data_IF_630774098033
#
_entry.id   IF_630774098033
#
_cell.length_a   1.000
_cell.length_b   1.000
_cell.length_c   1.000
_cell.angle_alpha   90.00
_cell.angle_beta   90.00
_cell.angle_gamma   90.00
#
_symmetry.space_group_name_H-M   'P 1'
#
loop_
_entity.id
_entity.type
_entity.pdbx_description
1 polymer ?
#
# COMPACT_ATOMS: atom_id res chain seq x y z
N UNK A 1 2.18 37.19 11.24
CA UNK A 1 0.01 36.47 11.06
C UNK A 1 1.44 35.62 9.57
N UNK A 2 1.52 34.76 9.96
CA UNK A 2 1.70 33.93 8.60
C UNK A 2 0.16 32.76 7.82
N UNK A 3 0.05 33.16 6.82
CA UNK A 3 -0.77 32.47 6.16
C UNK A 3 -0.98 31.12 5.50
N UNK A 4 -2.11 30.18 6.19
CA UNK A 4 -2.19 28.92 5.58
C UNK A 4 -3.29 28.69 4.78
N UNK A 5 -2.73 27.88 4.12
CA UNK A 5 -3.12 27.65 2.20
C UNK A 5 -3.49 26.29 2.24
N UNK A 6 -4.68 25.76 2.14
CA UNK A 6 -5.02 24.35 1.99
C UNK A 6 -5.23 24.05 0.66
N UNK A 7 -4.08 23.25 -0.41
CA UNK A 7 -4.19 22.97 -1.82
C UNK A 7 -4.84 21.97 -2.02
N UNK A 8 -5.04 20.64 -1.19
CA UNK A 8 -5.75 19.34 -1.66
C UNK A 8 -4.83 18.77 -1.71
N UNK A 9 -4.82 17.17 -1.23
CA UNK A 9 -4.56 16.03 -1.81
C UNK A 9 -3.85 15.86 -2.92
N UNK A 10 -2.64 15.46 -3.32
CA UNK A 10 -2.21 14.79 -4.66
C UNK A 10 -2.46 13.62 -4.64
N UNK A 11 -2.30 12.96 -6.08
CA UNK A 11 -2.47 11.85 -6.46
C UNK A 11 -2.01 10.52 -5.58
N UNK A 12 -2.58 9.76 -5.03
CA UNK A 12 -1.97 8.39 -4.11
C UNK A 12 -2.02 8.93 -2.94
N UNK A 13 -1.78 10.09 -2.25
CA UNK A 13 -1.84 10.54 -1.18
C UNK A 13 -3.36 10.23 -0.42
N UNK A 14 -3.30 9.72 0.96
CA UNK A 14 -3.94 9.60 1.81
C UNK A 14 -4.20 10.26 2.66
N UNK A 15 -5.62 10.51 3.18
CA UNK A 15 -6.30 11.48 4.37
C UNK A 15 -5.73 11.10 5.52
N UNK A 16 -6.21 9.74 5.71
CA UNK A 16 -5.83 8.82 7.11
C UNK A 16 -4.73 7.35 6.32
N UNK A 17 -3.52 7.38 7.69
CA UNK A 17 -3.39 5.96 7.54
C UNK A 17 -3.75 4.85 8.54
N UNK A 18 -3.89 3.71 8.05
CA UNK A 18 -4.32 2.68 8.56
C UNK A 18 -3.23 2.13 9.20
N UNK A 19 -3.33 2.34 10.63
CA UNK A 19 -2.31 2.23 12.00
C UNK A 19 -2.70 0.03 12.28
N UNK A 20 -3.30 -0.52 11.33
CA UNK A 20 -3.71 -2.08 11.30
C UNK A 20 -4.13 -2.72 10.12
N UNK A 21 -3.23 -3.18 8.59
CA UNK A 21 -3.96 -3.52 7.26
C UNK A 21 -4.81 -4.57 7.66
N UNK A 22 -6.28 -4.49 7.07
CA UNK A 22 -7.15 -5.65 7.28
C UNK A 22 -6.85 -6.87 6.49
N UNK A 23 -6.43 -8.22 7.33
CA UNK A 23 -5.87 -9.11 7.18
C UNK A 23 -4.60 -9.37 8.16
N UNK A 24 -4.36 -8.16 8.50
CA UNK A 24 -3.20 -8.11 9.65
C UNK A 24 -3.39 -8.77 11.27
N UNK A 25 -2.73 -9.52 11.78
CA UNK A 25 -2.61 -9.82 13.02
C UNK A 25 -1.48 -8.92 13.56
N UNK A 26 -1.98 -8.00 14.81
CA UNK A 26 -0.47 -7.06 15.54
C UNK A 26 -0.76 -7.87 17.18
N UNK A 27 0.12 -8.86 17.16
CA UNK A 27 0.61 -9.49 18.68
C UNK A 27 2.02 -9.02 19.70
N UNK A 28 1.44 -8.75 20.41
CA UNK A 28 2.32 -7.75 21.74
C UNK A 28 3.40 -9.01 21.84
N UNK A 29 4.48 -7.97 22.05
CA UNK A 29 5.73 -8.63 22.23
C UNK A 29 6.00 -8.26 23.70
N UNK A 30 7.47 -8.75 24.34
CA UNK A 30 7.44 -8.41 25.93
C UNK A 30 7.89 -6.60 26.31
N UNK A 31 7.69 -5.64 25.07
CA UNK A 31 7.87 -4.74 24.99
C UNK A 31 6.54 -4.08 24.79
N UNK A 32 5.98 -3.42 25.47
CA UNK A 32 4.12 -2.76 25.78
C UNK A 32 4.05 -1.98 24.46
N UNK A 33 5.38 -1.10 23.89
CA UNK A 33 5.39 -0.49 22.35
C UNK A 33 5.82 -1.11 21.29
N UNK A 34 5.64 -2.40 21.25
CA UNK A 34 6.53 -3.17 20.23
C UNK A 34 5.42 -4.67 20.24
N UNK A 35 5.34 -4.23 18.77
CA UNK A 35 4.04 -5.11 18.27
C UNK A 35 4.81 -6.17 16.96
N UNK A 36 4.16 -7.85 16.96
CA UNK A 36 4.60 -8.20 16.03
C UNK A 36 3.92 -8.24 14.72
N UNK A 37 3.13 -7.79 13.98
CA UNK A 37 2.74 -7.80 12.65
C UNK A 37 2.66 -9.53 12.05
N UNK A 38 1.51 -10.12 12.19
CA UNK A 38 1.62 -11.49 11.45
C UNK A 38 0.47 -11.31 10.05
N UNK A 39 1.22 -11.50 8.85
CA UNK A 39 0.61 -11.56 8.05
C UNK A 39 -0.54 -12.96 7.81
N UNK A 40 -1.96 -12.41 7.57
CA UNK A 40 -2.49 -13.55 6.99
C UNK A 40 -2.01 -13.92 5.30
N UNK A 41 -1.52 -14.99 5.27
CA UNK A 41 -0.70 -15.29 4.00
C UNK A 41 -1.27 -14.81 2.72
N UNK A 42 -0.64 -13.66 1.97
CA UNK A 42 -1.19 -13.52 0.59
C UNK A 42 -0.16 -12.74 -0.22
N UNK A 43 0.28 -14.08 -1.25
CA UNK A 43 1.39 -13.59 -2.21
C UNK A 43 2.84 -13.79 -1.77
N UNK A 44 3.70 -14.15 -2.76
CA UNK A 44 4.99 -14.88 -2.84
C UNK A 44 6.03 -15.36 -1.56
N UNK A 45 5.85 -16.64 -1.18
CA UNK A 45 6.50 -17.05 -0.26
C UNK A 45 7.61 -17.69 -0.47
N UNK A 46 7.95 -17.86 -2.05
CA UNK A 46 9.38 -17.99 -2.29
C UNK A 46 10.04 -17.16 -2.58
N UNK A 47 11.54 -16.94 -2.22
CA UNK A 47 12.09 -15.54 -2.00
C UNK A 47 12.73 -15.26 -3.51
N UNK A 48 12.86 -16.55 -4.70
CA UNK A 48 12.81 -16.40 -6.38
C UNK A 48 11.84 -16.04 -6.75
N UNK A 49 10.40 -15.72 -6.54
CA UNK A 49 9.60 -15.34 -7.26
C UNK A 49 9.25 -14.26 -6.75
N UNK A 50 9.50 -14.25 -5.66
CA UNK A 50 10.07 -12.10 -5.49
C UNK A 50 11.33 -11.16 -6.22
N UNK A 51 12.06 -12.05 -6.37
CA UNK A 51 13.46 -11.44 -6.59
C UNK A 51 12.64 -11.33 -8.25
N UNK A 52 11.99 -12.30 -8.82
CA UNK A 52 11.58 -12.42 -10.26
C UNK A 52 10.74 -11.41 -10.31
N UNK A 53 9.70 -11.07 -9.21
CA UNK A 53 8.94 -9.86 -9.41
C UNK A 53 9.49 -8.53 -9.74
N UNK A 54 10.32 -8.40 -8.65
CA UNK A 54 11.07 -7.30 -8.65
C UNK A 54 12.29 -6.95 -9.50
N UNK A 55 12.51 -7.81 -10.45
CA UNK A 55 13.14 -7.63 -11.75
C UNK A 55 12.42 -7.21 -12.87
N UNK A 56 11.62 -7.87 -13.15
CA UNK A 56 10.24 -7.36 -13.86
C UNK A 56 9.71 -6.31 -13.65
N UNK A 57 9.67 -6.12 -12.49
CA UNK A 57 8.93 -4.41 -12.19
C UNK A 57 9.76 -3.43 -12.59
N UNK A 58 10.87 -3.62 -12.27
CA UNK A 58 12.23 -2.74 -12.38
C UNK A 58 12.03 -2.67 -14.09
N UNK A 59 12.06 -3.51 -14.68
CA UNK A 59 12.37 -3.72 -16.61
C UNK A 59 11.12 -2.79 -16.48
N UNK A 60 10.09 -2.77 -16.57
CA UNK A 60 8.80 -1.69 -16.66
C UNK A 60 8.87 -0.68 -16.33
N UNK A 61 9.71 -0.31 -15.56
CA UNK A 61 9.98 1.33 -15.04
C UNK A 61 11.42 1.30 -16.03
N UNK A 62 12.13 0.97 -16.26
CA UNK A 62 12.97 1.51 -16.88
C UNK A 62 12.80 1.76 -18.63
N UNK A 63 11.64 1.01 -19.05
CA UNK A 63 10.94 1.28 -20.02
C UNK A 63 9.80 2.25 -20.51
N UNK A 64 9.21 2.95 -18.57
CA UNK A 64 8.65 3.91 -18.96
C UNK A 64 6.99 3.30 -18.99
N UNK A 65 7.17 2.42 -18.76
CA UNK A 65 5.81 1.85 -18.71
C UNK A 65 4.86 1.89 -17.95
N UNK A 66 3.88 3.65 -16.96
CA UNK A 66 3.73 3.63 -16.65
C UNK A 66 2.51 2.52 -15.86
N UNK A 67 1.46 1.91 -16.79
CA UNK A 67 0.49 1.10 -16.87
C UNK A 67 0.95 -0.15 -16.44
N UNK A 68 1.75 -0.76 -17.30
CA UNK A 68 2.58 -1.76 -16.90
C UNK A 68 3.16 -2.15 -15.61
N UNK A 69 3.25 -0.73 -15.06
CA UNK A 69 4.17 -1.03 -13.63
C UNK A 69 2.77 -1.06 -12.32
N UNK A 70 1.75 -0.29 -13.13
CA UNK A 70 0.70 -0.29 -11.93
C UNK A 70 0.17 -1.51 -11.97
N UNK A 71 0.07 -1.90 -13.07
CA UNK A 71 -0.34 -3.80 -13.47
C UNK A 71 0.03 -4.77 -12.65
N UNK A 72 1.82 -4.72 -12.96
CA UNK A 72 2.49 -5.71 -12.00
C UNK A 72 2.44 -5.23 -10.42
N UNK A 73 2.22 -3.92 -9.95
CA UNK A 73 2.31 -3.84 -8.34
C UNK A 73 0.78 -4.00 -7.76
N UNK A 74 -0.24 -4.05 -8.85
CA UNK A 74 -1.51 -4.98 -8.31
C UNK A 74 -1.49 -6.05 -8.25
N UNK A 75 -0.28 -7.43 -9.10
CA UNK A 75 -0.26 -8.35 -9.04
C UNK A 75 0.39 -8.95 -7.65
N UNK A 76 1.88 -8.35 -7.74
CA UNK A 76 2.79 -8.02 -6.62
C UNK A 76 2.28 -7.94 -5.28
N UNK A 77 1.41 -7.00 -5.19
CA UNK A 77 0.47 -6.47 -3.71
C UNK A 77 -0.90 -6.43 -4.43
N UNK A 78 -1.17 -7.25 -3.95
CA UNK A 78 -3.15 -7.34 -4.39
C UNK A 78 -4.14 -6.47 -3.58
N UNK A 79 -3.41 -6.02 -2.42
CA UNK A 79 -3.66 -4.83 -1.74
C UNK A 79 -3.78 -3.71 -1.93
N UNK A 80 -2.65 -3.03 -2.92
CA UNK A 80 -2.72 -2.37 -3.91
C UNK A 80 -4.27 -1.60 -4.11
N UNK A 81 -4.38 -0.59 -3.66
CA UNK A 81 -5.25 0.00 -3.99
C UNK A 81 -4.98 2.01 -4.50
N UNK A 82 -4.46 2.05 -5.53
CA UNK A 82 -4.31 3.42 -5.65
C UNK A 82 -6.04 4.68 -5.23
N UNK A 83 -4.91 5.58 -4.42
CA UNK A 83 -6.32 6.34 -3.78
C UNK A 83 -6.47 7.36 -5.42
N UNK A 84 -7.75 6.49 -5.37
CA UNK A 84 -9.27 7.41 -6.11
C UNK A 84 -9.92 6.57 -6.21
N UNK A 85 -10.02 5.44 -5.71
CA UNK A 85 -11.39 4.84 -5.39
C UNK A 85 -12.22 4.74 -4.63
N UNK A 86 -11.80 5.84 -3.70
CA UNK A 86 -12.58 6.10 -2.57
C UNK A 86 -14.13 6.57 -3.34
N UNK A 87 -15.28 5.43 -3.40
CA UNK A 87 -16.57 5.36 -3.38
C UNK A 87 -16.51 5.95 -2.46
N UNK A 88 -17.87 7.09 -2.13
CA UNK A 88 -17.91 7.93 -1.12
C UNK A 88 -18.93 7.18 0.12
N UNK A 89 -18.19 6.51 0.83
CA UNK A 89 -19.24 6.05 1.83
C UNK A 89 -19.89 7.39 2.88
N UNK A 90 -20.78 7.07 2.79
CA UNK A 90 -21.91 7.64 3.41
C UNK A 90 -21.39 8.59 4.70
N UNK A 91 -20.96 9.74 5.15
CA UNK A 91 -21.58 10.02 6.56
C UNK A 91 -22.96 9.68 7.18
N UNK A 92 -23.45 8.83 8.38
CA UNK A 92 -24.60 8.74 8.37
C UNK A 92 -24.50 9.63 9.50
N UNK A 93 -25.51 10.73 9.89
CA UNK A 93 -25.99 11.84 10.56
C UNK A 93 -25.74 11.75 12.09
#
# INVERSE_FOLDING_TARGET
DIEVVFTGLKPGEKLVEELVVSGEECVSTRYDKVLVSRRASESLDCPVEVEQAVIGLGDLARAGNSDGVLAKLREIVPSYAPAGDHSTGGMPA
#
